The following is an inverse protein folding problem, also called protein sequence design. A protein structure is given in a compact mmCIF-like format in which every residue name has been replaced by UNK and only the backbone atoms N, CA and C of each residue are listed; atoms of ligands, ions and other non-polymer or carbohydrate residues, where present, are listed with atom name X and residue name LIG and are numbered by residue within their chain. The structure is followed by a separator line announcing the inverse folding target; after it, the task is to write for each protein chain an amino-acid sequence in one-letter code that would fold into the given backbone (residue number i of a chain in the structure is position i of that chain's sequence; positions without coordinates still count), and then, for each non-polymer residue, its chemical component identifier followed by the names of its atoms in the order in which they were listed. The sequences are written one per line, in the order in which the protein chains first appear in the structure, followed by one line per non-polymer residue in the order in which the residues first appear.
data_IF_856813938812
#
_entry.id   IF_856813938812
#
_cell.length_a   1.000
_cell.length_b   1.000
_cell.length_c   1.000
_cell.angle_alpha   90.00
_cell.angle_beta   90.00
_cell.angle_gamma   90.00
#
_symmetry.space_group_name_H-M   'P 1'
#
loop_
_entity.id
_entity.type
_entity.pdbx_description
1 polymer ?
#
# COMPACT_ATOMS: atom_id res chain seq x y z
N UNK A 1 -21.81 26.03 -14.70
CA UNK A 1 -22.58 25.34 -13.62
C UNK A 1 -20.82 24.61 -13.03
N UNK A 2 -20.69 25.29 -12.23
CA UNK A 2 -19.02 24.60 -11.27
C UNK A 2 -18.75 22.83 -11.04
N UNK A 3 -18.46 22.34 -11.32
CA UNK A 3 -17.71 20.81 -10.78
C UNK A 3 -16.71 20.55 -10.60
N UNK A 4 -15.87 22.05 -9.98
CA UNK A 4 -14.80 21.46 -8.65
C UNK A 4 -15.45 21.29 -7.76
N UNK A 5 -15.74 19.77 -7.81
CA UNK A 5 -16.65 19.06 -6.35
C UNK A 5 -15.27 19.98 -5.53
N UNK A 6 -15.24 20.47 -4.56
CA UNK A 6 -13.51 20.60 -3.73
C UNK A 6 -13.58 18.98 -2.92
N UNK A 7 -12.59 18.70 -3.82
CA UNK A 7 -11.45 17.15 -3.27
C UNK A 7 -11.52 17.46 -1.83
N UNK A 8 -11.89 16.85 -0.52
CA UNK A 8 -11.42 16.84 1.03
C UNK A 8 -9.77 16.36 0.65
N UNK A 9 -9.33 17.37 0.97
CA UNK A 9 -8.07 16.63 1.55
C UNK A 9 -8.10 16.14 2.36
N UNK A 10 -7.27 14.42 2.25
CA UNK A 10 -7.75 13.53 3.09
C UNK A 10 -6.31 13.60 3.95
N UNK A 11 -6.45 13.99 5.49
CA UNK A 11 -4.93 14.65 6.25
C UNK A 11 -4.54 12.74 6.63
N UNK A 12 -5.05 11.67 6.41
CA UNK A 12 -4.55 10.42 6.70
C UNK A 12 -4.79 9.76 5.76
N UNK A 13 -3.45 8.46 5.57
CA UNK A 13 -3.35 7.62 4.20
C UNK A 13 -4.60 6.52 4.82
N UNK A 14 -5.48 6.00 4.34
CA UNK A 14 -6.39 4.42 4.41
C UNK A 14 -5.57 3.31 5.78
N UNK A 15 -3.85 3.12 4.90
CA UNK A 15 -3.20 2.04 5.62
C UNK A 15 -2.64 2.41 6.97
N UNK A 16 -2.84 3.78 7.14
CA UNK A 16 -1.68 4.20 8.44
C UNK A 16 -2.43 3.77 9.95
N UNK A 17 -3.29 3.06 9.68
CA UNK A 17 -3.97 2.36 10.79
C UNK A 17 -2.66 0.73 11.01
N UNK A 18 -2.43 -0.09 10.14
CA UNK A 18 -2.26 -1.22 9.65
C UNK A 18 -0.65 -0.93 9.90
N UNK A 19 -0.02 0.55 8.84
CA UNK A 19 1.66 0.63 9.50
C UNK A 19 1.52 0.89 10.97
N UNK A 20 1.34 1.37 11.54
CA UNK A 20 1.35 2.02 12.81
C UNK A 20 1.28 0.39 13.78
N UNK A 21 0.46 -0.61 13.25
CA UNK A 21 0.13 -1.51 14.08
C UNK A 21 0.94 -2.36 13.20
N UNK A 22 1.72 -2.56 12.78
CA UNK A 22 3.08 -3.32 12.19
C UNK A 22 4.57 -3.23 12.95
N UNK A 23 4.14 -1.49 12.74
CA UNK A 23 5.73 -0.80 13.01
C UNK A 23 6.08 -1.07 14.55
N UNK A 24 4.73 -0.89 15.19
CA UNK A 24 4.35 -1.03 17.15
C UNK A 24 4.72 -2.91 17.13
N UNK A 25 4.52 -3.48 16.26
CA UNK A 25 4.61 -5.25 17.06
C UNK A 25 6.01 -5.21 16.53
N UNK A 26 6.94 -4.70 15.81
CA UNK A 26 8.25 -4.94 16.08
C UNK A 26 8.81 -4.55 17.15
N UNK A 27 8.38 -3.55 17.87
CA UNK A 27 8.96 -3.54 19.18
C UNK A 27 8.06 -3.78 20.62
N UNK A 28 6.98 -4.22 20.63
CA UNK A 28 6.26 -5.21 21.09
C UNK A 28 5.98 -6.81 21.74
N UNK A 29 6.36 -7.31 22.52
CA UNK A 29 6.25 -8.37 23.06
C UNK A 29 5.02 -9.31 23.06
N UNK A 30 5.11 -10.13 23.14
CA UNK A 30 3.77 -11.30 23.99
C UNK A 30 2.51 -10.66 23.54
N UNK A 31 1.69 -10.61 24.29
CA UNK A 31 0.02 -10.35 24.61
C UNK A 31 -0.36 -9.06 23.41
N UNK A 32 0.70 -7.95 23.65
CA UNK A 32 0.64 -6.51 23.76
C UNK A 32 0.73 -6.75 21.61
N UNK A 33 1.71 -7.49 20.93
CA UNK A 33 1.85 -7.41 19.62
C UNK A 33 0.69 -8.55 19.07
N UNK A 34 -0.42 -9.32 19.77
CA UNK A 34 -1.38 -9.77 19.11
C UNK A 34 -2.91 -8.96 19.79
N UNK A 35 -2.67 -8.19 20.48
CA UNK A 35 -3.51 -7.02 20.33
C UNK A 35 -3.33 -6.08 18.84
N UNK A 36 -2.05 -5.65 18.69
CA UNK A 36 -2.20 -4.95 17.72
C UNK A 36 -2.95 -5.39 16.30
N UNK A 37 -2.63 -7.01 16.15
CA UNK A 37 -2.96 -7.51 15.15
C UNK A 37 -4.38 -7.93 14.99
N UNK A 38 -5.22 -7.63 15.90
CA UNK A 38 -6.58 -7.42 15.58
C UNK A 38 -6.70 -5.96 15.95
N UNK A 39 -6.73 -4.75 16.80
CA UNK A 39 -7.08 -3.65 16.95
C UNK A 39 -6.57 -2.55 15.53
N UNK A 40 -5.68 -3.13 14.62
CA UNK A 40 -5.37 -2.55 13.63
C UNK A 40 -6.38 -2.39 13.01
N UNK A 41 -6.54 -3.65 12.21
CA UNK A 41 -7.50 -3.63 11.49
C UNK A 41 -9.00 -3.17 11.94
N UNK A 42 -9.32 -3.41 12.34
CA UNK A 42 -10.71 -2.27 13.20
C UNK A 42 -10.54 -1.15 13.03
N UNK A 43 -9.58 -0.65 13.51
CA UNK A 43 -9.21 1.38 13.45
C UNK A 43 -9.26 1.25 11.83
N UNK A 44 -8.62 0.41 11.01
CA UNK A 44 -8.62 0.61 9.35
C UNK A 44 -9.36 0.91 8.84
N UNK A 45 -10.51 -0.31 9.32
CA UNK A 45 -11.92 -0.70 8.85
C UNK A 45 -12.63 0.40 9.02
N UNK A 46 -12.61 0.97 10.57
CA UNK A 46 -14.03 1.99 11.11
C UNK A 46 -13.48 3.39 10.15
N UNK A 47 -12.28 3.66 9.95
CA UNK A 47 -11.42 4.92 9.08
C UNK A 47 -12.13 4.55 7.64
N UNK A 48 -11.53 3.61 7.07
CA UNK A 48 -11.93 3.12 5.72
C UNK A 48 -13.86 3.19 5.64
N UNK A 49 -14.31 3.03 6.53
CA UNK A 49 -15.69 3.27 6.49
C UNK A 49 -16.43 4.77 6.78
N UNK A 50 -15.55 5.78 7.34
CA UNK A 50 -15.49 7.61 7.12
C UNK A 50 -15.19 7.80 5.82
N UNK A 51 -14.35 7.24 4.85
CA UNK A 51 -13.42 8.14 3.63
C UNK A 51 -15.26 8.12 2.79
N UNK A 52 -15.67 9.61 2.52
CA UNK A 52 -15.97 10.02 1.18
C UNK A 52 -15.58 9.76 -0.40
N UNK A 53 -16.25 8.95 -1.09
CA UNK A 53 -15.78 8.68 -1.94
C UNK A 53 -15.55 10.44 -3.17
N UNK A 54 -13.93 10.19 -3.61
CA UNK A 54 -13.51 11.05 -4.15
C UNK A 54 -12.90 12.38 -3.48
N UNK A 55 -12.37 11.58 -2.41
CA UNK A 55 -11.64 12.15 -1.19
C UNK A 55 -10.15 12.03 -1.83
N UNK A 56 -9.30 12.80 -1.73
CA UNK A 56 -7.53 12.35 -2.75
C UNK A 56 -6.69 13.04 -1.67
N UNK A 57 -5.58 12.58 -1.51
CA UNK A 57 -3.88 13.40 -1.41
C UNK A 57 -3.25 13.27 -2.51
N UNK A 58 -2.34 14.47 -2.12
CA UNK A 58 -1.46 14.47 -3.28
C UNK A 58 -0.42 14.96 -2.41
N UNK A 59 1.14 14.50 -2.50
CA UNK A 59 2.55 14.24 -1.91
C UNK A 59 3.13 14.76 -2.82
N UNK A 60 4.29 15.94 -2.79
CA UNK A 60 5.11 16.48 -4.06
C UNK A 60 6.46 15.40 -3.18
N UNK A 61 6.96 14.13 -4.48
CA UNK A 61 8.11 13.72 -4.69
C UNK A 61 8.82 14.16 -5.74
N UNK A 62 10.03 14.29 -5.55
CA UNK A 62 11.03 14.59 -6.44
C UNK A 62 10.24 15.44 -7.55
N UNK A 63 10.14 16.72 -7.03
CA UNK A 63 9.47 17.69 -7.68
C UNK A 63 8.03 17.54 -8.49
N UNK A 64 7.52 16.33 -8.53
CA UNK A 64 6.24 16.05 -9.00
C UNK A 64 5.30 15.77 -7.97
N UNK A 65 3.83 16.08 -8.35
CA UNK A 65 3.06 16.07 -7.38
C UNK A 65 2.17 14.62 -8.03
N UNK A 66 2.43 13.41 -6.37
CA UNK A 66 2.20 12.29 -6.66
C UNK A 66 0.53 12.22 -5.85
N UNK A 67 -0.32 11.66 -7.08
CA UNK A 67 -1.54 11.28 -6.13
C UNK A 67 -1.32 10.11 -4.95
N UNK A 68 -1.22 10.24 -3.77
CA UNK A 68 -0.83 9.71 -2.76
C UNK A 68 -2.26 8.51 -2.55
N UNK A 69 -3.19 9.24 -2.88
CA UNK A 69 -5.01 8.04 -2.37
C UNK A 69 -5.67 9.23 -3.19
N UNK A 70 -6.43 8.41 -3.65
CA UNK A 70 -8.00 8.71 -4.79
C UNK A 70 -8.89 7.36 -3.81
N UNK A 71 -9.93 8.23 -3.30
CA UNK A 71 -10.82 7.15 -2.84
C UNK A 71 -12.11 7.08 -3.59
N UNK A 72 -12.12 5.98 -4.04
CA UNK A 72 -13.13 5.37 -5.47
C UNK A 72 -13.97 4.15 -4.43
N UNK A 73 -15.15 3.92 -5.36
CA UNK A 73 -15.85 2.97 -4.69
C UNK A 73 -15.38 1.49 -4.79
N UNK A 74 -14.07 1.30 -5.64
CA UNK A 74 -13.29 -0.11 -5.91
C UNK A 74 -12.45 -0.11 -4.29
N UNK A 75 -11.72 0.67 -4.50
CA UNK A 75 -10.90 1.47 -3.21
C UNK A 75 -11.34 1.18 -2.15
N UNK A 76 -12.81 1.63 -2.03
CA UNK A 76 -13.36 1.56 -0.52
C UNK A 76 -13.85 -0.53 -0.76
N UNK A 77 -14.14 -0.94 -2.03
CA UNK A 77 -14.43 -2.50 -1.28
C UNK A 77 -13.33 -3.42 -1.24
N UNK A 78 -12.03 -2.90 -1.71
CA UNK A 78 -10.72 -3.33 -1.61
C UNK A 78 -10.33 -3.20 -0.39
N UNK A 79 -10.38 -1.90 0.47
CA UNK A 79 -10.09 -1.32 1.59
C UNK A 79 -10.86 -2.05 2.59
N UNK A 80 -12.63 -2.11 2.66
CA UNK A 80 -13.13 -3.42 3.48
C UNK A 80 -12.69 -4.86 3.54
N UNK A 81 -12.12 -5.13 2.46
CA UNK A 81 -11.79 -7.04 2.05
C UNK A 81 -10.31 -6.68 2.66
N UNK A 82 -9.46 -6.25 2.82
CA UNK A 82 -7.98 -6.56 2.92
C UNK A 82 -8.10 -6.41 4.46
N UNK A 83 -8.80 -5.34 4.91
CA UNK A 83 -9.07 -4.91 6.39
C UNK A 83 -9.63 -6.64 7.14
N UNK A 84 -10.88 -6.51 6.48
CA UNK A 84 -11.02 -7.94 7.15
C UNK A 84 -10.12 -9.06 7.07
N UNK A 85 -9.67 -9.51 5.99
CA UNK A 85 -8.62 -10.84 5.82
C UNK A 85 -7.44 -10.74 6.98
N UNK A 86 -7.47 -8.60 6.89
CA UNK A 86 -6.22 -9.15 7.84
C UNK A 86 -6.74 -9.19 9.36
N UNK A 87 -7.95 -9.05 9.83
CA UNK A 87 -8.52 -8.74 11.03
C UNK A 87 -8.72 -10.71 11.38
N UNK A 88 -9.46 -11.46 10.05
CA UNK A 88 -9.53 -13.01 10.39
C UNK A 88 -7.85 -13.18 10.53
N UNK A 89 -7.53 -12.93 9.36
CA UNK A 89 -5.81 -13.68 9.55
C UNK A 89 -5.25 -13.19 11.32
N UNK A 90 -5.67 -12.06 11.71
CA UNK A 90 -5.19 -11.73 13.01
C UNK A 90 -5.95 -12.70 14.09
N UNK A 91 -7.10 -12.90 14.06
CA UNK A 91 -7.41 -13.77 14.73
C UNK A 91 -7.21 -15.15 14.99
N UNK A 92 -6.98 -15.88 13.26
CA UNK A 92 -6.39 -17.24 13.18
C UNK A 92 -4.90 -17.25 13.87
N UNK A 93 -4.50 -15.89 13.61
CA UNK A 93 -3.06 -15.77 13.94
C UNK A 93 -2.26 -15.66 15.75
N UNK A 94 -3.47 -15.16 16.39
CA UNK A 94 -3.69 -14.96 17.49
C UNK A 94 -2.59 -15.88 18.65
N UNK A 95 -2.23 -16.51 18.44
CA UNK A 95 -1.55 -17.95 19.02
C UNK A 95 -0.21 -17.35 18.43
N UNK A 96 0.00 -16.88 17.59
CA UNK A 96 1.66 -16.57 17.16
C UNK A 96 2.24 -15.77 17.95
N UNK A 97 3.60 -15.73 18.46
CA UNK A 97 4.24 -15.39 19.63
C UNK A 97 5.34 -14.49 18.80
N UNK A 98 5.44 -14.81 18.05
CA UNK A 98 6.99 -14.73 16.71
C UNK A 98 6.12 -12.68 16.29
N UNK A 99 7.36 -11.77 17.43
CA UNK A 99 6.66 -10.51 16.94
C UNK A 99 7.29 -9.99 15.49
N UNK A 100 8.12 -10.35 14.92
CA UNK A 100 8.61 -10.44 13.69
C UNK A 100 7.41 -10.70 12.24
N UNK A 101 6.90 -12.13 12.67
CA UNK A 101 5.85 -12.33 11.74
C UNK A 101 4.74 -11.55 11.90
N UNK A 102 4.41 -11.49 12.77
CA UNK A 102 3.22 -10.37 13.10
C UNK A 102 2.99 -9.25 12.42
N UNK A 103 4.42 -8.52 12.86
CA UNK A 103 4.75 -7.17 12.10
C UNK A 103 4.67 -7.12 10.76
N UNK A 104 5.68 -8.17 10.14
CA UNK A 104 5.11 -8.48 8.65
C UNK A 104 3.95 -8.44 8.09
N UNK A 105 3.02 -9.07 8.52
CA UNK A 105 1.80 -9.22 8.23
C UNK A 105 0.57 -8.53 8.49
N UNK A 106 1.09 -7.25 9.11
CA UNK A 106 0.30 -6.24 9.51
C UNK A 106 1.06 -5.32 8.51
N UNK A 107 1.90 -4.52 8.15
CA UNK A 107 3.15 -4.44 6.80
C UNK A 107 2.52 -4.76 5.58
N UNK A 108 2.28 -5.88 5.09
CA UNK A 108 1.66 -6.44 4.02
C UNK A 108 0.68 -6.38 3.67
N UNK A 109 -0.72 -6.35 4.37
CA UNK A 109 -2.14 -5.99 4.75
C UNK A 109 -2.27 -4.25 4.67
N UNK A 110 -1.10 -3.86 4.89
CA UNK A 110 -1.06 -2.17 4.92
C UNK A 110 -0.87 -1.85 3.27
N UNK A 111 0.24 -2.29 2.83
CA UNK A 111 0.64 -2.19 1.51
C UNK A 111 -0.25 -2.58 0.89
N UNK A 112 -1.14 -3.52 0.79
CA UNK A 112 -2.42 -4.09 0.28
C UNK A 112 -3.46 -2.84 -0.12
N UNK A 113 -3.32 -2.45 0.90
CA UNK A 113 -4.52 -1.04 1.21
C UNK A 113 -3.98 -0.10 0.74
N UNK A 114 -2.67 0.10 0.86
CA UNK A 114 -2.01 1.70 0.03
C UNK A 114 -2.17 1.26 -1.37
N UNK A 115 -1.90 0.14 -2.04
CA UNK A 115 -2.28 -0.46 -3.53
C UNK A 115 -3.68 -0.15 -4.07
N UNK A 116 -4.32 -0.52 -2.93
CA UNK A 116 -5.91 -0.24 -3.39
C UNK A 116 -6.25 1.47 -3.76
N UNK A 117 -5.83 1.97 -3.10
CA UNK A 117 -6.13 3.72 -2.40
C UNK A 117 -4.70 4.65 -3.20
N UNK A 118 -4.24 3.86 -4.30
CA UNK A 118 -2.91 4.15 -4.54
C UNK A 118 -4.07 5.65 -6.19
N UNK A 119 -3.39 6.75 -6.05
CA UNK A 119 -4.39 7.38 -7.63
C UNK A 119 -3.32 7.57 -8.47
N UNK A 120 -1.92 7.31 -8.36
CA UNK A 120 -1.35 7.09 -9.38
C UNK A 120 -0.81 6.31 -9.65
N UNK A 121 0.09 5.78 -10.89
CA UNK A 121 0.95 4.64 -11.11
C UNK A 121 2.28 4.56 -10.09
N UNK A 122 2.90 5.54 -9.71
CA UNK A 122 4.53 5.76 -8.95
C UNK A 122 4.00 5.54 -7.41
N UNK A 123 2.59 6.24 -6.77
CA UNK A 123 2.39 5.30 -5.54
C UNK A 123 1.33 3.72 -5.49
N UNK A 124 1.13 3.64 -6.48
CA UNK A 124 0.31 2.05 -6.58
C UNK A 124 2.29 1.32 -6.43
N UNK A 125 2.97 1.61 -7.81
CA UNK A 125 4.42 0.95 -7.45
C UNK A 125 5.06 1.16 -5.91
N UNK A 126 5.38 2.08 -5.25
CA UNK A 126 5.92 2.19 -4.02
C UNK A 126 5.06 1.00 -2.94
N UNK A 127 3.77 1.12 -3.10
CA UNK A 127 3.10 -0.03 -2.09
C UNK A 127 3.28 -1.32 -2.83
N UNK A 128 3.62 -1.37 -3.79
CA UNK A 128 3.89 -2.57 -4.39
C UNK A 128 4.83 -3.40 -4.25
N UNK A 129 5.77 -2.35 -3.63
CA UNK A 129 7.01 -3.07 -3.47
C UNK A 129 7.26 -3.06 -2.29
N UNK A 130 6.15 -2.20 -1.80
CA UNK A 130 6.28 -2.59 -0.20
C UNK A 130 5.67 -3.86 0.22
N UNK A 131 4.67 -4.64 -0.90
CA UNK A 131 4.02 -5.93 -0.54
C UNK A 131 4.94 -7.21 -0.60
N UNK A 132 5.84 -6.70 -1.45
CA UNK A 132 7.45 -7.61 -2.09
C UNK A 132 8.20 -7.80 -0.91
N UNK A 133 8.19 -7.14 -0.29
CA UNK A 133 9.47 -6.70 0.61
C UNK A 133 9.01 -7.30 2.16
N UNK A 134 7.92 -7.02 2.64
CA UNK A 134 7.17 -7.77 3.26
C UNK A 134 6.44 -9.32 3.18
N UNK A 135 6.20 -9.55 2.24
CA UNK A 135 6.22 -11.12 1.95
C UNK A 135 7.42 -12.02 2.28
N UNK A 136 8.51 -11.33 1.46
CA UNK A 136 9.69 -12.20 1.45
C UNK A 136 10.00 -12.66 2.74
N UNK A 137 9.85 -11.22 4.11
CA UNK A 137 10.06 -11.71 4.71
C UNK A 137 9.04 -12.85 5.66
N UNK A 138 7.98 -12.96 5.06
CA UNK A 138 6.79 -14.26 5.64
C UNK A 138 7.49 -15.21 4.72
N UNK A 139 8.02 -15.52 3.96
CA UNK A 139 8.25 -16.37 3.26
C UNK A 139 9.86 -17.24 4.44
N UNK A 140 10.89 -16.07 4.84
CA UNK A 140 11.67 -16.58 5.48
C UNK A 140 11.47 -16.77 7.03
N UNK A 141 10.39 -16.08 7.38
CA UNK A 141 9.44 -16.43 8.91
C UNK A 141 9.50 -18.13 9.48
N UNK A 142 9.62 -18.84 8.30
CA UNK A 142 9.48 -20.34 7.95
C UNK A 142 11.06 -20.53 8.88
N UNK A 143 11.95 -19.81 8.73
CA UNK A 143 13.02 -20.34 8.99
C UNK A 143 14.25 -21.23 8.87
N UNK A 144 13.62 -21.76 7.75
CA UNK A 144 14.43 -23.07 6.74
C UNK A 144 15.52 -23.08 5.46
N UNK A 145 15.79 -24.09 5.25
CA UNK A 145 17.16 -23.49 4.12
C UNK A 145 16.26 -23.49 3.13
N UNK A 146 14.89 -24.32 3.03
CA UNK A 146 13.94 -24.17 1.37
C UNK A 146 12.95 -23.26 1.64
N UNK A 147 12.88 -22.46 3.00
CA UNK A 147 12.25 -21.02 3.35
C UNK A 147 13.42 -19.86 2.24
N UNK A 148 14.44 -20.26 2.63
CA UNK A 148 15.65 -19.52 2.28
C UNK A 148 15.90 -19.24 0.77
N UNK A 149 15.74 -20.27 0.52
CA UNK A 149 16.33 -20.68 -1.14
C UNK A 149 15.08 -19.82 -2.14
N UNK A 150 13.89 -20.15 -1.73
CA UNK A 150 12.25 -20.08 -2.22
C UNK A 150 12.30 -18.35 -2.25
N UNK A 151 12.52 -17.89 -0.79
CA UNK A 151 12.23 -16.17 -0.70
C UNK A 151 12.97 -15.59 -1.63
N UNK A 152 14.83 -15.99 -2.01
CA UNK A 152 15.74 -15.41 -2.97
C UNK A 152 15.06 -15.63 -4.41
N UNK A 153 14.39 -16.45 -4.49
CA UNK A 153 14.04 -16.75 -6.26
C UNK A 153 13.08 -15.55 -6.36
N UNK A 154 11.92 -15.34 -5.06
CA UNK A 154 10.62 -14.87 -5.26
C UNK A 154 11.09 -13.53 -5.47
N UNK A 155 12.41 -13.25 -4.51
CA UNK A 155 12.80 -11.81 -4.76
C UNK A 155 13.19 -10.93 -5.82
N UNK A 156 14.08 -12.37 -6.73
CA UNK A 156 14.56 -11.94 -8.24
C UNK A 156 13.95 -11.51 -9.26
N UNK A 157 12.45 -12.53 -9.13
CA UNK A 157 11.68 -12.51 -9.50
C UNK A 157 10.42 -11.04 -9.90
N UNK A 158 10.57 -10.88 -8.59
CA UNK A 158 9.58 -9.62 -7.73
C UNK A 158 10.41 -8.80 -8.31
N UNK A 159 11.71 -8.60 -7.88
CA UNK A 159 12.62 -7.13 -8.44
C UNK A 159 12.61 -6.98 -9.79
N UNK A 160 12.66 -8.25 -10.49
CA UNK A 160 12.96 -8.27 -11.85
C UNK A 160 11.43 -7.36 -12.88
N UNK A 161 10.59 -7.77 -12.04
CA UNK A 161 8.97 -7.55 -12.92
C UNK A 161 8.72 -5.48 -12.48
N UNK A 162 9.05 -5.33 -11.13
CA UNK A 162 9.05 -4.29 -10.83
C UNK A 162 9.92 -2.79 -11.51
N UNK A 163 10.88 -3.68 -11.45
CA UNK A 163 11.65 -2.49 -12.42
C UNK A 163 11.13 -2.18 -14.17
N UNK A 164 10.77 -3.78 -14.64
CA UNK A 164 9.44 -3.38 -16.07
C UNK A 164 8.53 -2.21 -15.69
N UNK A 165 8.12 -2.28 -14.45
CA UNK A 165 6.93 -2.03 -14.27
C UNK A 165 7.45 -0.40 -14.25
N UNK A 166 8.34 0.10 -13.49
CA UNK A 166 9.06 1.24 -13.48
C UNK A 166 9.67 1.64 -14.72
N UNK A 167 10.28 1.18 -15.34
CA UNK A 167 10.16 1.50 -16.77
C UNK A 167 9.11 1.07 -17.65
N UNK A 168 8.43 0.99 -17.64
CA UNK A 168 7.12 1.65 -17.79
C UNK A 168 6.54 2.93 -17.42
N UNK A 169 6.68 2.95 -16.49
CA UNK A 169 5.47 4.43 -15.86
C UNK A 169 7.04 5.18 -15.93
N UNK A 170 8.10 5.49 -16.34
CA UNK A 170 8.90 6.11 -16.99
C UNK A 170 8.87 6.67 -18.33
N UNK A 171 8.78 5.77 -19.27
CA UNK A 171 8.32 6.10 -20.77
C UNK A 171 6.80 6.36 -20.42
N UNK A 172 5.96 6.43 -19.93
CA UNK A 172 4.90 6.91 -19.83
C UNK A 172 5.06 8.40 -19.15
N UNK A 173 6.06 8.86 -18.35
CA UNK A 173 5.69 10.23 -18.11
C UNK A 173 6.78 11.04 -19.05
N UNK A 174 7.72 10.56 -19.85
CA UNK A 174 8.19 11.00 -20.10
C UNK A 174 7.90 11.19 -21.68
N UNK A 175 6.69 10.08 -22.48
CA UNK A 175 5.67 10.36 -23.71
C UNK A 175 4.71 11.38 -23.31
N UNK A 176 4.00 12.21 -21.89
CA UNK A 176 3.26 12.23 -21.41
C UNK A 176 3.62 14.21 -21.64
N UNK A 177 5.15 14.29 -21.19
CA UNK A 177 5.74 15.44 -21.25
C UNK A 177 5.57 15.81 -22.95
N UNK A 178 6.84 14.30 -23.79
CA UNK A 178 6.66 15.09 -25.03
C UNK A 178 5.67 15.79 -26.53
N UNK A 179 4.21 15.11 -25.54
CA UNK A 179 3.11 15.52 -26.11
C UNK A 179 2.59 16.89 -25.70
N UNK A 180 3.09 17.27 -24.43
CA UNK A 180 2.52 18.95 -23.89
C UNK A 180 3.16 20.19 -24.63
N UNK A 181 4.80 19.70 -25.28
CA UNK A 181 5.67 20.96 -25.89
C UNK A 181 5.10 20.48 -27.66
N UNK A 182 4.21 19.56 -27.81
CA UNK A 182 3.82 19.73 -29.31
C UNK A 182 2.20 20.74 -29.47
N UNK A 183 2.48 21.66 -29.10
CA UNK A 183 1.56 23.03 -29.49
C UNK A 183 1.95 23.54 -30.68
N UNK A 184 0.94 23.27 -31.69
CA UNK A 184 0.45 23.30 -32.94
C UNK A 184 0.60 24.62 -33.23
N UNK A 185 1.71 25.51 -33.71
CA UNK A 185 1.39 26.82 -34.12
C UNK A 185 0.11 27.10 -34.43
N UNK A 186 -1.01 28.18 -34.17
CA UNK A 186 -2.41 28.24 -34.32
C UNK A 186 -1.50 29.16 -35.80
N UNK A 187 -2.46 28.51 -37.42
CA UNK A 187 -2.04 29.19 -38.29
C UNK A 187 -3.50 30.57 -38.09
N UNK A 188 -2.62 31.92 -37.82
CA UNK A 188 -3.60 33.07 -37.87
C UNK A 188 -3.67 32.97 -39.55
#
# INVERSE_FOLDING_TARGET
MNLLAASTELGIHPATALLLGGIATAFLRGRFASIALIFAPIIGLWYVHTLDVGASSTLPLFGYEVQSVMVDKQAKLFGYLFHIAALVAGIYSFHLRDPWQVSMALLYAASAVGVAFAGDMLSLFLWWEGLAITSVFQIWGRRTKEAEESGFRYLFFHISSGLLLLAGILFRYHGAVSYTHLTLPTIE
#
